data_IF_319450959216
#
_entry.id   IF_319450959216
#
_cell.length_a   1.000
_cell.length_b   1.000
_cell.length_c   1.000
_cell.angle_alpha   90.00
_cell.angle_beta   90.00
_cell.angle_gamma   90.00
#
_symmetry.space_group_name_H-M   'P 1'
#
loop_
_entity.id
_entity.type
_entity.pdbx_description
1 polymer ?
#
# COMPACT_ATOMS: atom_id res chain seq x y z
N UNK A 1 -6.41 -28.19 -5.36
CA UNK A 1 -5.35 -27.69 -6.23
C UNK A 1 -4.28 -28.06 -6.39
N UNK A 2 -3.37 -27.53 -7.82
CA UNK A 2 -1.97 -28.09 -8.79
C UNK A 2 -0.97 -26.85 -8.14
N UNK A 3 -1.48 -25.38 -8.07
CA UNK A 3 -0.86 -24.12 -7.63
C UNK A 3 -0.58 -24.52 -5.75
N UNK A 4 0.39 -24.50 -5.34
CA UNK A 4 0.75 -24.04 -3.97
C UNK A 4 1.73 -22.40 -3.63
N UNK A 5 0.96 -21.26 -2.79
CA UNK A 5 1.56 -20.56 -2.85
C UNK A 5 2.66 -20.42 -1.78
N UNK A 6 3.53 -19.21 -1.89
CA UNK A 6 4.58 -19.31 -1.79
C UNK A 6 4.33 -19.19 0.72
N UNK A 7 5.23 -20.10 1.41
CA UNK A 7 5.01 -20.37 2.54
C UNK A 7 5.07 -18.26 3.01
N UNK A 8 4.05 -18.29 3.98
CA UNK A 8 3.69 -16.67 4.55
C UNK A 8 4.20 -16.17 5.10
N UNK A 9 5.64 -16.36 5.55
CA UNK A 9 6.57 -15.79 5.65
C UNK A 9 7.42 -14.91 4.69
N UNK A 10 7.46 -15.59 3.77
CA UNK A 10 7.90 -15.42 2.37
C UNK A 10 7.05 -14.45 1.56
N UNK A 11 5.57 -15.14 1.11
CA UNK A 11 4.86 -14.21 0.55
C UNK A 11 4.34 -13.10 1.51
N UNK A 12 4.14 -12.65 2.79
CA UNK A 12 4.23 -11.62 3.61
C UNK A 12 5.16 -10.16 3.02
N UNK A 13 6.36 -10.90 3.00
CA UNK A 13 7.26 -10.33 2.82
C UNK A 13 7.47 -9.79 1.60
N UNK A 14 7.24 -10.34 0.39
CA UNK A 14 6.88 -9.89 -1.25
C UNK A 14 5.68 -9.40 -1.47
N UNK A 15 4.58 -9.65 -0.68
CA UNK A 15 3.52 -8.36 -0.58
C UNK A 15 3.86 -6.85 -0.02
N UNK A 16 4.48 -7.12 0.87
CA UNK A 16 4.89 -5.74 1.88
C UNK A 16 6.01 -4.79 0.76
N UNK A 17 6.66 -5.28 0.09
CA UNK A 17 7.40 -5.05 -0.82
C UNK A 17 7.52 -4.47 -2.13
N UNK A 18 5.81 -4.92 -2.61
CA UNK A 18 4.85 -4.56 -3.35
C UNK A 18 5.04 -2.89 -4.30
N UNK A 19 4.94 -2.04 -3.32
CA UNK A 19 5.16 -0.69 -3.68
C UNK A 19 6.60 -0.44 -4.19
N UNK A 20 7.39 -0.88 -3.14
CA UNK A 20 9.02 -0.37 -3.70
C UNK A 20 9.66 -1.09 -4.55
N UNK A 21 9.02 -2.54 -5.49
CA UNK A 21 9.52 -3.02 -6.07
C UNK A 21 8.68 -2.02 -7.66
N UNK A 22 7.65 -2.08 -7.63
CA UNK A 22 6.48 -1.27 -8.54
C UNK A 22 6.84 -0.20 -9.10
N UNK A 23 7.35 1.00 -7.66
CA UNK A 23 7.53 2.29 -8.02
C UNK A 23 9.18 1.98 -8.23
N UNK A 24 9.90 1.18 -8.22
CA UNK A 24 11.35 1.43 -9.10
C UNK A 24 11.20 0.41 -10.74
N UNK A 25 10.30 -0.12 -10.98
CA UNK A 25 9.68 -0.34 -12.25
C UNK A 25 9.18 0.67 -12.83
N UNK A 26 8.83 1.55 -12.29
CA UNK A 26 8.40 2.68 -13.04
C UNK A 26 8.91 3.89 -13.15
N UNK A 27 10.51 3.95 -12.13
CA UNK A 27 11.47 5.15 -12.07
C UNK A 27 10.87 5.86 -11.59
N UNK A 28 9.68 5.95 -10.72
CA UNK A 28 9.25 6.74 -9.86
C UNK A 28 10.35 8.11 -8.99
N UNK A 29 10.51 9.18 -8.94
CA UNK A 29 10.91 10.51 -8.55
C UNK A 29 11.63 10.01 -6.79
N UNK A 30 12.39 9.82 -6.67
CA UNK A 30 13.15 9.68 -5.40
C UNK A 30 13.84 11.12 -4.81
N UNK A 31 14.03 11.41 -3.56
CA UNK A 31 14.89 12.16 -3.29
C UNK A 31 15.97 11.18 -2.38
N UNK A 32 17.22 11.34 -3.47
CA UNK A 32 18.16 10.01 -3.62
C UNK A 32 18.89 10.45 -2.31
N UNK A 33 19.58 9.80 -1.32
CA UNK A 33 20.48 9.87 -0.21
C UNK A 33 21.49 9.80 -1.57
N UNK A 34 22.67 11.04 -0.87
CA UNK A 34 24.05 10.84 -1.83
C UNK A 34 24.86 10.19 -1.40
N UNK A 35 25.23 9.37 -3.12
CA UNK A 35 26.04 8.33 -3.00
C UNK A 35 26.82 8.34 -2.46
N UNK A 36 27.61 7.85 -1.26
CA UNK A 36 29.15 7.22 -0.88
C UNK A 36 29.85 6.23 -1.81
N UNK A 37 30.22 6.18 -2.79
CA UNK A 37 30.92 5.70 -3.15
C UNK A 37 31.51 4.65 -1.83
N UNK A 38 31.26 3.04 -2.09
CA UNK A 38 31.70 1.65 -1.11
C UNK A 38 33.08 1.83 -0.23
N UNK A 39 32.99 2.48 0.92
CA UNK A 39 34.40 2.70 1.52
C UNK A 39 34.70 3.90 3.01
N UNK A 40 33.36 4.65 2.82
CA UNK A 40 33.39 5.77 3.63
C UNK A 40 32.41 5.55 4.73
N UNK A 41 32.87 5.64 6.43
CA UNK A 41 32.15 5.79 7.29
C UNK A 41 31.28 7.13 7.29
N UNK A 42 31.15 7.42 6.64
CA UNK A 42 30.09 8.93 6.74
C UNK A 42 28.45 8.80 7.17
N UNK A 43 28.47 8.82 8.07
CA UNK A 43 26.51 8.93 8.37
C UNK A 43 25.99 9.38 7.20
N UNK A 44 24.90 8.16 6.79
CA UNK A 44 24.59 8.22 5.61
C UNK A 44 23.18 9.39 5.77
N UNK A 45 22.92 10.52 4.90
CA UNK A 45 22.30 11.78 5.19
C UNK A 45 21.23 10.99 4.63
N UNK A 46 19.95 11.55 5.63
CA UNK A 46 18.52 11.37 5.18
C UNK A 46 17.91 11.81 3.75
N UNK A 47 17.24 11.24 3.34
CA UNK A 47 16.14 11.93 2.27
C UNK A 47 15.63 13.48 2.91
N UNK A 48 15.19 13.69 3.87
CA UNK A 48 14.58 14.64 4.69
C UNK A 48 15.72 15.78 4.46
N UNK A 49 17.24 15.19 5.03
CA UNK A 49 18.32 16.29 4.99
C UNK A 49 18.76 16.66 3.91
N UNK A 50 19.05 15.60 2.56
CA UNK A 50 18.95 16.20 1.32
C UNK A 50 18.08 17.17 0.57
N UNK A 51 16.57 16.24 1.53
CA UNK A 51 15.59 17.82 0.66
C UNK A 51 15.40 18.97 1.46
N UNK A 52 16.39 19.04 2.53
CA UNK A 52 16.57 20.28 3.26
C UNK A 52 17.57 20.98 3.03
N UNK A 53 18.15 20.45 2.44
CA UNK A 53 20.11 20.85 2.17
C UNK A 53 19.69 21.31 0.87
N UNK A 54 18.98 20.82 -0.18
CA UNK A 54 18.49 21.77 -1.96
C UNK A 54 17.61 22.72 -1.48
N UNK A 55 16.44 22.64 -0.29
CA UNK A 55 15.69 24.07 -0.32
C UNK A 55 15.91 25.11 0.62
N UNK A 56 17.64 25.21 1.11
CA UNK A 56 17.98 26.00 1.36
C UNK A 56 18.30 26.84 -0.12
N UNK A 57 18.37 26.84 -1.30
CA UNK A 57 18.73 27.27 -2.55
C UNK A 57 17.37 27.80 -3.04
N UNK A 58 16.08 27.91 -2.53
CA UNK A 58 14.67 28.04 -2.64
C UNK A 58 14.62 29.60 -1.22
N UNK A 59 15.48 29.53 -0.31
CA UNK A 59 15.43 29.86 1.07
C UNK A 59 16.67 31.35 0.20
N UNK A 60 18.03 30.97 -0.15
CA UNK A 60 18.35 31.98 -0.40
C UNK A 60 18.50 33.01 -1.74
N UNK A 61 17.03 32.57 -2.40
CA UNK A 61 16.63 32.96 -3.80
C UNK A 61 16.30 34.53 -3.47
N UNK A 62 16.87 35.67 -3.86
CA UNK A 62 16.96 36.91 -4.01
C UNK A 62 15.31 37.14 -4.70
N UNK A 63 14.30 36.90 -4.63
CA UNK A 63 13.18 37.27 -5.87
C UNK A 63 11.96 37.85 -4.61
N UNK A 64 10.70 38.78 -5.31
CA UNK A 64 10.33 40.21 -4.50
C UNK A 64 9.09 39.37 -3.90
N UNK A 65 9.44 38.04 -3.63
CA UNK A 65 8.32 36.78 -2.69
C UNK A 65 8.86 36.48 -1.19
N UNK A 66 8.88 37.45 -0.66
CA UNK A 66 10.24 37.65 0.49
C UNK A 66 8.64 36.11 1.28
N UNK A 67 7.67 36.64 1.80
CA UNK A 67 6.80 35.81 2.76
C UNK A 67 6.37 34.86 2.23
N UNK A 68 6.36 34.29 0.76
CA UNK A 68 6.50 32.99 0.19
C UNK A 68 7.75 32.14 0.82
N UNK A 69 9.27 32.94 0.55
CA UNK A 69 10.16 32.02 0.86
C UNK A 69 10.02 31.91 2.11
N UNK A 70 9.96 32.41 3.18
CA UNK A 70 9.80 32.81 4.70
C UNK A 70 8.91 31.47 5.32
N UNK A 71 7.75 30.89 4.28
CA UNK A 71 7.06 29.84 4.74
C UNK A 71 8.11 28.69 4.76
N UNK A 72 8.88 28.63 3.51
CA UNK A 72 10.17 27.12 3.55
C UNK A 72 11.34 27.87 4.62
N UNK A 73 11.57 28.72 5.07
CA UNK A 73 12.05 29.16 6.29
C UNK A 73 11.65 28.41 7.46
N UNK A 74 10.93 28.54 7.66
CA UNK A 74 9.50 28.00 9.24
C UNK A 74 9.39 26.73 8.70
N UNK A 75 8.93 26.09 7.44
CA UNK A 75 8.67 24.89 7.70
C UNK A 75 10.54 24.01 7.74
N UNK A 76 11.39 24.25 7.35
CA UNK A 76 12.63 23.85 7.38
C UNK A 76 12.95 23.78 8.91
N UNK A 77 13.20 24.72 9.63
CA UNK A 77 12.90 24.96 11.25
C UNK A 77 12.39 24.01 12.00
N UNK A 78 11.01 23.79 11.87
CA UNK A 78 10.29 23.10 12.17
C UNK A 78 10.75 21.39 11.98
N UNK A 79 11.02 21.11 10.47
CA UNK A 79 11.57 19.58 10.43
C UNK A 79 12.62 19.41 10.25
N UNK A 80 13.99 20.10 10.64
CA UNK A 80 14.84 20.04 11.27
C UNK A 80 15.03 19.68 12.86
N UNK A 81 13.89 19.76 13.73
CA UNK A 81 13.72 18.66 15.00
C UNK A 81 12.99 17.35 14.78
N UNK A 82 13.34 16.76 13.78
CA UNK A 82 12.78 15.05 13.60
C UNK A 82 13.91 14.54 13.90
N UNK A 83 13.46 13.38 15.11
CA UNK A 83 15.15 12.69 14.92
C UNK A 83 15.57 11.89 14.10
N UNK A 84 16.96 11.90 13.29
CA UNK A 84 17.04 10.94 12.36
C UNK A 84 17.20 9.62 12.67
N UNK A 85 16.77 9.12 13.73
CA UNK A 85 16.69 7.50 13.68
C UNK A 85 15.40 7.21 13.56
N UNK A 86 13.99 7.89 13.73
CA UNK A 86 12.53 8.25 13.43
C UNK A 86 12.72 7.95 12.20
N UNK A 87 12.42 6.79 11.66
CA UNK A 87 12.59 6.38 10.06
C UNK A 87 10.99 6.86 9.57
N UNK A 88 9.97 6.80 10.37
CA UNK A 88 8.49 6.98 9.33
C UNK A 88 8.49 8.15 9.78
N UNK A 89 8.65 9.52 10.70
CA UNK A 89 8.89 10.59 10.80
C UNK A 89 9.41 11.32 9.70
N UNK A 90 11.04 11.12 9.17
CA UNK A 90 11.86 11.52 8.50
C UNK A 90 10.96 11.03 7.17
N UNK A 91 10.64 10.04 6.84
CA UNK A 91 9.50 9.92 5.43
C UNK A 91 8.22 10.91 5.42
N UNK A 92 7.89 11.06 6.73
CA UNK A 92 6.54 11.74 6.41
C UNK A 92 6.90 13.48 6.39
N UNK A 93 7.95 14.13 7.18
CA UNK A 93 8.60 15.38 6.84
C UNK A 93 9.21 14.82 5.34
N UNK A 94 9.88 14.50 4.79
CA UNK A 94 10.63 14.08 3.20
C UNK A 94 8.65 14.76 2.65
N UNK A 95 8.08 13.84 2.91
CA UNK A 95 6.74 14.30 2.42
C UNK A 95 6.17 15.49 2.03
N UNK A 96 6.68 16.16 4.04
CA UNK A 96 5.75 17.53 4.61
C UNK A 96 6.76 18.58 3.65
N UNK A 97 8.15 18.35 3.26
CA UNK A 97 8.76 19.15 2.65
C UNK A 97 8.71 19.33 0.88
N UNK A 98 8.24 18.22 0.46
CA UNK A 98 8.48 17.96 -1.02
C UNK A 98 7.02 18.63 -1.42
N UNK A 99 5.71 17.91 -0.38
CA UNK A 99 4.43 18.79 -1.19
C UNK A 99 4.35 20.23 -0.88
N UNK A 100 4.96 20.78 0.15
CA UNK A 100 5.52 22.50 -0.16
C UNK A 100 5.92 22.97 -1.08
N UNK A 101 6.91 21.91 -1.92
CA UNK A 101 7.66 22.60 -2.64
C UNK A 101 6.88 22.58 -4.44
N UNK A 102 6.09 21.67 -4.27
CA UNK A 102 5.05 20.91 -5.45
C UNK A 102 3.72 22.00 -5.53
N UNK A 103 3.37 21.89 -4.27
CA UNK A 103 2.19 23.22 -4.09
C UNK A 103 2.79 24.43 -4.47
N UNK A 104 3.88 24.55 -4.14
CA UNK A 104 4.56 26.56 -4.59
C UNK A 104 4.65 26.32 -6.01
N UNK A 105 5.43 25.37 -6.68
CA UNK A 105 5.79 25.04 -7.91
C UNK A 105 4.41 25.54 -9.03
N UNK A 106 3.26 24.42 -8.87
CA UNK A 106 2.20 24.16 -9.36
C UNK A 106 1.27 25.46 -9.51
N UNK A 107 1.39 26.30 -8.00
CA UNK A 107 0.78 27.74 -7.98
C UNK A 107 1.41 28.85 -8.62
N UNK A 108 2.98 28.60 -8.78
CA UNK A 108 3.30 29.95 -9.50
C UNK A 108 3.07 29.62 -10.51
N UNK A 109 3.02 28.68 -11.43
CA UNK A 109 2.29 28.08 -12.52
C UNK A 109 1.19 29.06 -13.02
N UNK A 110 0.00 28.62 -12.28
CA UNK A 110 -0.80 29.05 -12.47
C UNK A 110 -1.02 30.67 -12.39
N UNK A 111 -0.49 31.15 -11.43
CA UNK A 111 -0.65 32.37 -11.16
C UNK A 111 0.38 33.26 -12.57
N UNK A 112 0.77 32.58 -13.10
CA UNK A 112 1.20 33.30 -14.53
C UNK A 112 0.78 33.06 -15.78
N UNK A 113 -0.15 31.88 -15.70
CA UNK A 113 -0.84 31.16 -16.64
C UNK A 113 -2.36 32.13 -16.63
N UNK A 114 -2.73 32.34 -15.92
CA UNK A 114 -4.25 32.79 -15.65
C UNK A 114 -4.10 34.18 -15.25
N UNK A 115 -4.39 35.03 -16.27
CA UNK A 115 -4.45 36.59 -16.51
C UNK A 115 -5.52 37.34 -15.44
N UNK A 116 -6.05 36.47 -15.41
CA UNK A 116 -8.06 37.03 -14.95
C UNK A 116 -8.56 36.25 -13.89
N UNK A 117 -7.65 35.04 -12.80
CA UNK A 117 -8.40 35.06 -11.93
C UNK A 117 -7.36 34.67 -10.68
N UNK A 118 -6.58 34.84 -10.74
CA UNK A 118 -5.15 34.40 -9.51
C UNK A 118 -4.37 35.57 -9.45
N UNK A 119 -4.06 36.74 -10.01
CA UNK A 119 -3.40 37.79 -9.66
C UNK A 119 -3.87 39.55 -10.13
N UNK A 120 -3.93 40.51 -9.22
CA UNK A 120 -4.35 41.46 -9.35
C UNK A 120 -2.98 42.58 -10.16
N UNK A 121 -1.82 42.10 -10.53
CA UNK A 121 -0.73 42.85 -11.28
C UNK A 121 -0.59 42.80 -12.41
N UNK A 122 -1.05 41.77 -13.39
CA UNK A 122 -0.73 41.57 -14.55
C UNK A 122 -1.36 42.74 -15.89
N UNK A 123 -1.12 44.36 -15.57
CA UNK A 123 -1.35 45.11 -16.06
C UNK A 123 -0.41 45.22 -17.20
N UNK A 124 0.94 44.87 -17.75
CA UNK A 124 1.39 44.94 -18.67
C UNK A 124 2.23 43.31 -18.50
N UNK A 125 1.78 43.07 -19.82
CA UNK A 125 2.19 41.79 -20.73
C UNK A 125 2.30 40.69 -19.88
N UNK A 126 2.13 39.69 -20.76
CA UNK A 126 2.11 38.26 -20.49
C UNK A 126 3.61 37.89 -19.30
N UNK A 127 3.72 37.50 -18.37
CA UNK A 127 4.52 37.20 -17.72
C UNK A 127 4.80 35.99 -17.64
N UNK A 128 6.43 35.56 -18.30
CA UNK A 128 6.46 34.09 -17.99
C UNK A 128 6.75 33.75 -16.81
N UNK A 129 6.52 32.79 -15.92
CA UNK A 129 6.47 32.01 -14.93
C UNK A 129 8.33 31.39 -15.05
N UNK A 130 8.88 31.04 -16.42
CA UNK A 130 10.31 30.59 -15.81
C UNK A 130 11.22 31.72 -15.75
N UNK A 131 11.05 32.98 -15.59
CA UNK A 131 11.40 34.22 -15.25
C UNK A 131 11.39 34.91 -13.69
N UNK A 132 10.62 33.51 -12.91
CA UNK A 132 10.19 33.76 -11.35
C UNK A 132 12.06 33.44 -10.96
N UNK A 133 12.47 33.93 -10.09
CA UNK A 133 13.74 33.27 -9.57
C UNK A 133 13.00 32.31 -8.36
N UNK A 134 11.82 32.30 -7.63
CA UNK A 134 11.61 31.68 -6.97
C UNK A 134 10.98 30.41 -7.65
N UNK A 135 10.42 30.24 -8.69
CA UNK A 135 9.99 29.57 -9.58
C UNK A 135 11.21 28.35 -9.93
N UNK A 136 12.13 29.17 -10.47
CA UNK A 136 13.71 28.37 -10.37
C UNK A 136 14.67 28.09 -9.61
N UNK A 137 14.50 27.98 -8.66
CA UNK A 137 15.01 27.66 -7.42
C UNK A 137 13.79 26.70 -6.88
N UNK A 138 12.65 26.50 -7.22
CA UNK A 138 12.01 25.04 -6.53
C UNK A 138 12.58 24.22 -7.59
N UNK A 139 12.36 24.76 -8.99
CA UNK A 139 12.77 23.87 -9.90
C UNK A 139 14.32 22.77 -9.62
N UNK A 140 15.22 23.75 -8.79
CA UNK A 140 16.55 23.11 -8.77
C UNK A 140 16.44 22.30 -7.68
N UNK A 141 15.69 23.03 -6.61
CA UNK A 141 15.25 21.64 -5.20
C UNK A 141 14.62 20.55 -5.77
N UNK A 142 13.98 20.86 -6.66
CA UNK A 142 13.18 19.27 -7.28
C UNK A 142 14.23 18.59 -8.27
N UNK A 143 15.50 19.23 -8.59
CA UNK A 143 16.26 18.71 -9.22
C UNK A 143 15.57 18.51 -10.41
N UNK A 144 14.72 19.15 -11.53
CA UNK A 144 14.25 19.34 -12.58
C UNK A 144 15.78 20.19 -13.73
N UNK A 145 15.53 19.03 -14.99
CA UNK A 145 16.28 20.32 -15.59
C UNK A 145 16.26 21.77 -16.28
N UNK A 146 17.36 22.37 -16.59
CA UNK A 146 17.26 23.73 -16.86
C UNK A 146 16.60 23.69 -17.87
N UNK A 147 16.13 24.92 -17.64
CA UNK A 147 15.39 25.27 -18.83
C UNK A 147 15.86 26.01 -19.97
N UNK A 148 16.42 25.09 -21.28
CA UNK A 148 16.70 25.50 -22.74
C UNK A 148 16.10 26.43 -23.01
N UNK A 149 16.39 28.09 -23.30
CA UNK A 149 15.60 29.09 -23.89
C UNK A 149 14.79 28.96 -25.11
N UNK A 150 14.95 28.18 -26.07
CA UNK A 150 14.49 27.60 -27.18
C UNK A 150 13.64 26.88 -26.67
N UNK A 151 13.12 25.90 -26.21
CA UNK A 151 12.21 25.34 -25.73
C UNK A 151 11.84 25.40 -24.72
N UNK A 152 10.48 25.59 -24.61
CA UNK A 152 9.27 26.35 -23.54
C UNK A 152 8.52 24.62 -23.15
N UNK A 153 9.34 23.71 -23.21
CA UNK A 153 8.10 22.35 -22.93
C UNK A 153 9.10 21.56 -21.35
N UNK A 154 9.18 23.05 -20.57
CA UNK A 154 9.68 22.68 -19.01
C UNK A 154 8.45 21.80 -18.45
N UNK A 155 7.22 22.07 -18.51
CA UNK A 155 6.61 21.53 -18.01
C UNK A 155 6.15 20.14 -18.34
N UNK A 156 6.34 19.78 -20.14
CA UNK A 156 5.96 17.88 -20.01
C UNK A 156 7.60 17.26 -19.01
N UNK A 157 8.87 17.77 -19.38
CA UNK A 157 10.10 17.47 -18.76
C UNK A 157 9.67 17.31 -17.39
N UNK A 158 9.80 18.30 -16.79
CA UNK A 158 9.32 18.18 -15.36
C UNK A 158 8.54 17.47 -14.46
N UNK A 159 7.36 16.82 -15.66
CA UNK A 159 6.15 15.47 -15.37
C UNK A 159 7.22 15.02 -15.73
N UNK A 160 7.50 14.63 -16.48
CA UNK A 160 8.59 13.18 -16.69
C UNK A 160 9.08 12.50 -15.00
N UNK A 161 10.05 13.74 -14.76
CA UNK A 161 10.31 13.50 -13.11
C UNK A 161 9.91 12.86 -11.93
N UNK A 162 8.65 14.36 -11.82
CA UNK A 162 7.90 14.11 -11.21
C UNK A 162 6.50 13.73 -11.20
N UNK A 163 6.56 11.89 -10.87
CA UNK A 163 5.56 11.34 -11.12
C UNK A 163 4.18 11.38 -10.37
N UNK A 164 3.37 11.43 -11.13
CA UNK A 164 1.92 12.22 -10.10
C UNK A 164 1.57 11.41 -9.39
N UNK A 165 2.09 10.23 -8.93
CA UNK A 165 1.56 9.06 -7.50
C UNK A 165 2.48 10.07 -6.11
N UNK A 166 3.70 10.33 -6.96
CA UNK A 166 4.85 11.08 -5.98
C UNK A 166 3.82 12.73 -5.81
N UNK A 167 3.53 13.45 -7.05
CA UNK A 167 3.18 14.58 -6.41
C UNK A 167 1.58 14.61 -5.53
N UNK A 168 0.55 13.55 -5.84
CA UNK A 168 -0.52 13.58 -4.83
C UNK A 168 -0.04 12.81 -3.95
N UNK A 169 0.39 12.10 -3.52
CA UNK A 169 0.96 11.32 -2.02
C UNK A 169 1.65 12.56 -1.04
N UNK A 170 2.67 13.15 -1.48
CA UNK A 170 3.38 14.52 -1.24
C UNK A 170 2.12 15.76 -1.00
N UNK A 171 1.20 16.25 -1.46
CA UNK A 171 0.41 17.15 -1.36
C UNK A 171 -0.36 16.84 -0.41
N UNK A 172 -1.20 15.91 -0.77
CA UNK A 172 -2.04 15.04 0.43
C UNK A 172 -1.44 15.00 1.73
N UNK A 173 -0.30 14.46 2.34
CA UNK A 173 0.81 14.97 3.29
C UNK A 173 0.65 16.24 3.70
N UNK A 174 1.21 17.16 2.69
CA UNK A 174 1.03 18.58 2.97
C UNK A 174 -0.03 18.61 3.70
N UNK A 175 -1.53 19.15 2.90
CA UNK A 175 -2.83 19.42 3.07
C UNK A 175 -2.81 19.00 4.26
N UNK A 176 -2.66 17.68 4.98
CA UNK A 176 -3.20 17.38 5.91
C UNK A 176 -2.66 17.58 6.94
N UNK A 177 -1.09 17.71 7.39
CA UNK A 177 -0.07 18.46 8.19
C UNK A 177 -0.55 19.92 7.90
N UNK A 178 -1.03 20.50 6.83
CA UNK A 178 -1.12 22.25 7.07
C UNK A 178 -3.14 22.04 7.72
N UNK A 179 -3.51 21.19 7.68
CA UNK A 179 -4.84 21.59 8.23
C UNK A 179 -4.99 20.70 9.73
N UNK A 180 -3.63 20.21 10.06
CA UNK A 180 -3.77 19.40 11.83
C UNK A 180 -3.89 20.67 12.42
N UNK A 181 -4.91 20.38 13.52
CA UNK A 181 -5.30 21.12 14.35
C UNK A 181 -4.19 21.06 15.92
N UNK A 182 -3.90 22.44 16.19
CA UNK A 182 -3.20 21.70 17.24
C UNK A 182 -4.28 22.14 18.61
N UNK A 183 -3.93 22.02 20.24
CA UNK A 183 -4.97 22.25 21.17
C UNK A 183 -5.49 23.29 21.29
N UNK A 184 -5.24 24.41 20.73
CA UNK A 184 -6.21 25.54 20.72
C UNK A 184 -7.47 25.25 19.01
N UNK A 185 -7.49 24.54 18.53
CA UNK A 185 -8.32 23.85 17.41
C UNK A 185 -7.60 25.41 16.01
N UNK A 186 -7.11 25.24 16.27
CA UNK A 186 -6.14 26.42 15.02
C UNK A 186 -4.96 25.51 14.03
N UNK A 187 -5.89 25.05 13.05
CA UNK A 187 -5.03 24.89 11.94
C UNK A 187 -3.82 25.44 12.15
N UNK A 188 -2.59 24.07 11.63
CA UNK A 188 -0.94 24.70 11.61
C UNK A 188 -0.97 25.70 10.15
N UNK A 189 -1.62 26.02 9.38
CA UNK A 189 -1.15 26.79 8.11
C UNK A 189 -1.50 28.27 8.53
N UNK A 190 -1.98 28.66 9.66
CA UNK A 190 -2.30 29.60 10.61
C UNK A 190 -0.98 30.48 10.81
N UNK A 191 0.08 29.54 11.04
CA UNK A 191 1.03 29.99 11.78
C UNK A 191 2.30 30.40 10.63
N UNK A 192 1.84 30.88 9.72
CA UNK A 192 2.54 30.76 7.74
C UNK A 192 1.82 32.42 7.85
N UNK A 193 2.68 32.87 7.88
CA UNK A 193 2.43 34.48 7.47
C UNK A 193 1.55 34.99 6.21
N UNK A 194 2.15 34.27 5.03
CA UNK A 194 1.71 34.22 3.53
C UNK A 194 0.73 33.45 3.77
N UNK A 195 0.45 32.16 3.80
CA UNK A 195 -1.06 31.09 3.62
C UNK A 195 -2.28 31.91 4.78
N UNK A 196 -1.88 32.47 5.68
CA UNK A 196 -2.60 33.17 7.00
C UNK A 196 -3.37 34.22 5.95
N UNK A 197 -2.74 35.09 5.14
CA UNK A 197 -3.64 36.28 4.16
C UNK A 197 -3.87 35.34 2.60
N UNK A 198 -4.15 34.32 2.62
CA UNK A 198 -4.12 33.30 1.44
C UNK A 198 -5.43 33.01 1.71
N UNK A 199 -6.33 33.61 1.39
CA UNK A 199 -8.12 33.16 2.17
C UNK A 199 -8.55 32.07 0.37
N UNK A 200 -7.92 31.49 -0.04
CA UNK A 200 -8.24 30.59 -0.96
C UNK A 200 -7.05 29.59 -0.77
N UNK A 201 -6.03 29.48 0.09
CA UNK A 201 -5.17 28.83 0.15
C UNK A 201 -5.71 27.25 0.20
N UNK A 202 -6.46 26.80 0.88
CA UNK A 202 -7.10 25.55 1.31
C UNK A 202 -7.82 24.98 -0.39
N UNK A 203 -8.58 25.50 -1.19
CA UNK A 203 -9.28 25.60 -2.13
C UNK A 203 -8.23 25.17 -3.17
N UNK A 204 -7.15 26.20 -3.22
CA UNK A 204 -6.24 26.22 -3.85
C UNK A 204 -5.25 24.83 -4.06
N UNK A 205 -5.30 24.34 -3.18
CA UNK A 205 -3.83 23.06 -2.87
C UNK A 205 -5.06 21.75 -3.52
N UNK A 206 -6.12 21.80 -2.76
CA UNK A 206 -7.11 21.20 -3.26
C UNK A 206 -7.72 21.16 -4.71
N UNK A 207 -7.57 21.80 -5.42
CA UNK A 207 -7.23 22.12 -6.80
C UNK A 207 -6.37 21.29 -7.58
N UNK A 208 -5.67 21.65 -6.86
CA UNK A 208 -4.12 21.46 -7.55
C UNK A 208 -3.66 19.26 -7.57
N UNK A 209 -4.61 18.97 -6.42
CA UNK A 209 -4.59 17.99 -5.91
C UNK A 209 -5.33 16.87 -6.79
N UNK A 210 -6.47 17.76 -6.94
CA UNK A 210 -7.76 16.91 -7.89
C UNK A 210 -7.16 16.64 -9.43
N UNK A 211 -6.96 18.11 -10.01
CA UNK A 211 -6.11 18.06 -11.20
C UNK A 211 -5.15 17.30 -11.55
N UNK A 212 -3.95 16.64 -10.05
CA UNK A 212 -3.27 15.52 -10.41
C UNK A 212 -3.87 13.82 -10.06
N UNK A 213 -4.65 14.51 -9.52
CA UNK A 213 -5.73 12.93 -9.57
C UNK A 213 -5.98 12.56 -11.04
N UNK A 214 -6.84 13.65 -11.47
CA UNK A 214 -7.06 13.03 -12.93
C UNK A 214 -6.51 12.75 -14.00
N UNK A 215 -5.25 13.77 -13.59
CA UNK A 215 -4.40 13.06 -14.73
C UNK A 215 -3.87 11.40 -14.34
N UNK A 216 -3.50 11.33 -13.10
CA UNK A 216 -3.32 10.22 -12.79
C UNK A 216 -3.97 8.85 -12.15
N UNK A 217 -5.01 8.85 -12.73
CA UNK A 217 -6.19 8.07 -12.11
C UNK A 217 -5.92 6.42 -12.62
N UNK A 218 -5.37 6.29 -13.56
CA UNK A 218 -4.72 4.97 -13.89
C UNK A 218 -3.89 4.40 -12.99
N UNK A 219 -2.54 5.30 -12.48
CA UNK A 219 -1.67 4.55 -11.97
C UNK A 219 -1.78 4.71 -10.33
N UNK A 220 -2.33 5.64 -10.06
CA UNK A 220 -2.97 5.68 -9.04
C UNK A 220 -3.88 5.01 -8.14
N UNK A 221 -4.55 3.92 -9.02
CA UNK A 221 -5.71 3.12 -9.03
C UNK A 221 -5.39 1.67 -8.96
N UNK A 222 -3.56 1.42 -9.58
CA UNK A 222 -3.01 0.37 -9.50
C UNK A 222 -2.16 0.46 -8.03
N UNK A 223 -2.03 1.63 -7.18
CA UNK A 223 -1.55 2.00 -6.18
C UNK A 223 -2.70 1.71 -5.04
N UNK A 224 -3.93 1.99 -5.34
CA UNK A 224 -4.62 1.22 -4.72
C UNK A 224 -4.74 -0.09 -4.11
N UNK A 225 -4.27 -1.14 -6.02
CA UNK A 225 -4.69 -2.55 -5.33
C UNK A 225 -3.66 -2.77 -4.56
N UNK A 226 -2.22 -2.47 -4.50
CA UNK A 226 -1.42 -2.63 -3.77
C UNK A 226 -0.93 -2.40 -2.55
N UNK A 227 -1.73 -1.57 -1.60
CA UNK A 227 -2.68 -1.12 -0.41
C UNK A 227 -3.85 -1.67 -0.12
N UNK A 228 -4.74 -2.72 -0.94
CA UNK A 228 -5.73 -3.39 -0.38
C UNK A 228 -4.79 -4.54 -0.25
N UNK A 229 -3.60 -5.52 -0.96
CA UNK A 229 -3.06 -6.70 -0.26
C UNK A 229 -2.23 -6.24 0.92
N UNK A 230 -1.52 -5.40 1.21
CA UNK A 230 -0.72 -5.02 2.02
C UNK A 230 -1.69 -4.64 3.56
N UNK A 231 -2.65 -4.00 3.46
CA UNK A 231 -3.47 -4.53 4.46
C UNK A 231 -4.22 -5.15 4.88
N UNK A 232 -4.80 -6.33 3.53
CA UNK A 232 -4.86 -7.77 4.28
C UNK A 232 -3.93 -8.26 4.63
N UNK A 233 -2.66 -7.98 4.23
CA UNK A 233 -1.27 -9.70 4.40
C UNK A 233 -1.06 -8.76 6.35
N UNK A 234 -1.16 -7.45 6.18
CA UNK A 234 -1.31 -6.90 7.96
C UNK A 234 -2.03 -7.33 8.89
N UNK A 235 -3.20 -7.61 8.19
CA UNK A 235 -4.40 -8.13 9.28
C UNK A 235 -4.50 -9.38 9.15
N UNK A 236 -3.68 -10.31 8.27
CA UNK A 236 -3.61 -11.76 8.46
C UNK A 236 -2.35 -11.72 9.39
N UNK A 237 -1.50 -11.04 9.75
CA UNK A 237 -0.01 -11.64 10.17
C UNK A 237 -0.60 -11.42 11.74
N UNK A 238 -1.82 -10.24 12.22
CA UNK A 238 -1.88 -9.65 13.14
C UNK A 238 -3.08 -11.03 13.69
N UNK A 239 -3.68 -11.60 13.15
CA UNK A 239 -4.71 -12.94 13.03
C UNK A 239 -3.94 -14.07 13.82
N UNK A 240 -2.97 -13.97 12.60
CA UNK A 240 -2.21 -15.18 13.00
C UNK A 240 -1.03 -14.91 13.88
N UNK A 241 -0.44 -14.16 14.37
CA UNK A 241 0.12 -13.80 15.73
C UNK A 241 -0.59 -14.11 17.20
N UNK A 242 -1.85 -13.53 17.00
CA UNK A 242 -2.76 -14.03 18.03
C UNK A 242 -3.11 -15.93 18.37
N UNK A 243 -3.88 -16.57 16.75
CA UNK A 243 -3.73 -17.76 17.30
C UNK A 243 -2.85 -18.51 17.56
N UNK A 244 -1.54 -18.09 16.89
CA UNK A 244 -0.23 -18.93 17.05
C UNK A 244 -0.39 -19.06 18.67
N UNK A 245 -0.84 -18.04 19.64
CA UNK A 245 -0.36 -18.49 20.88
C UNK A 245 -1.51 -18.90 21.12
N UNK A 246 -3.01 -18.82 21.01
CA UNK A 246 -3.98 -19.88 21.41
C UNK A 246 -3.73 -21.58 20.95
N UNK A 247 -3.19 -21.77 19.90
CA UNK A 247 -2.46 -23.34 19.36
C UNK A 247 -1.10 -23.48 20.23
N UNK A 248 -1.24 -22.50 20.68
CA UNK A 248 0.11 -23.32 21.56
C UNK A 248 -0.24 -23.53 23.25
N UNK A 249 -1.18 -22.85 23.53
CA UNK A 249 -1.71 -22.78 25.05
C UNK A 249 -2.65 -24.32 24.86
N UNK A 250 -3.45 -23.93 23.74
CA UNK A 250 -4.06 -25.10 23.62
C UNK A 250 -3.35 -27.14 24.19
N UNK A 251 -2.39 -26.88 22.69
CA UNK A 251 -1.04 -27.62 22.50
C UNK A 251 -0.59 -28.45 24.19
N UNK A 252 -0.11 -27.21 24.41
CA UNK A 252 0.41 -27.51 26.13
C UNK A 252 -0.77 -27.39 27.07
N UNK A 253 -1.81 -27.52 26.82
CA UNK A 253 -2.76 -27.79 27.78
C UNK A 253 -3.22 -29.92 27.04
N UNK A 254 -3.65 -30.30 26.25
CA UNK A 254 -3.74 -30.94 25.68
C UNK A 254 -2.42 -32.37 26.50
N UNK A 255 -1.11 -31.88 25.95
CA UNK A 255 0.16 -32.18 26.86
C UNK A 255 -0.13 -32.84 28.10
N UNK A 256 -0.35 -31.85 29.03
CA UNK A 256 -1.33 -32.29 30.22
C UNK A 256 -1.98 -32.81 30.41
N UNK A 257 -3.55 -32.88 29.91
CA UNK A 257 -4.21 -33.62 30.34
C UNK A 257 -4.14 -34.86 29.58
N UNK A 258 -3.59 -34.82 28.39
CA UNK A 258 -3.34 -36.49 27.85
C UNK A 258 -1.98 -36.76 27.56
N UNK A 259 -1.04 -37.67 28.87
CA UNK A 259 0.27 -37.63 28.76
C UNK A 259 0.40 -38.70 27.91
N UNK A 260 -0.34 -39.68 27.05
CA UNK A 260 -0.76 -40.41 25.77
C UNK A 260 -1.21 -39.74 24.65
N UNK A 261 -0.49 -38.96 23.72
CA UNK A 261 -0.84 -38.60 22.64
C UNK A 261 -2.00 -39.94 21.85
N UNK A 262 -1.59 -41.05 21.93
CA UNK A 262 -2.72 -42.04 21.60
C UNK A 262 -4.46 -41.84 22.01
N UNK A 263 -4.46 -41.38 23.17
CA UNK A 263 -5.75 -41.07 23.48
C UNK A 263 -6.34 -40.11 23.35
N UNK A 264 -5.37 -38.76 23.12
CA UNK A 264 -6.50 -37.44 22.55
C UNK A 264 -6.25 -37.92 21.06
N UNK A 265 -5.90 -38.45 20.41
CA UNK A 265 -5.92 -39.27 18.78
C UNK A 265 -7.03 -39.26 18.43
N UNK A 266 -7.83 -40.19 19.58
CA UNK A 266 -8.89 -41.26 19.50
C UNK A 266 -9.90 -40.23 19.69
N UNK A 267 -9.88 -38.93 20.50
CA UNK A 267 -11.13 -37.94 21.12
C UNK A 267 -12.20 -37.74 20.12
N UNK A 268 -13.48 -37.84 20.46
CA UNK A 268 -14.65 -37.56 19.72
C UNK A 268 -14.63 -36.13 19.56
N UNK A 269 -15.66 -35.70 18.99
CA UNK A 269 -15.62 -34.21 18.47
C UNK A 269 -16.01 -32.99 19.36
N UNK A 270 -17.07 -33.93 20.53
CA UNK A 270 -17.41 -33.15 21.54
C UNK A 270 -16.28 -33.44 22.60
N UNK A 271 -15.21 -34.42 22.36
CA UNK A 271 -14.03 -33.70 23.67
C UNK A 271 -12.68 -33.06 23.22
N UNK A 272 -12.67 -32.98 22.20
CA UNK A 272 -11.97 -32.52 21.26
C UNK A 272 -12.74 -30.34 21.33
N UNK A 273 -13.87 -30.33 21.11
CA UNK A 273 -14.67 -29.12 21.51
C UNK A 273 -14.33 -28.30 23.38
N UNK A 274 -14.74 -30.11 24.22
CA UNK A 274 -14.62 -29.69 24.98
C UNK A 274 -13.25 -29.48 25.91
N UNK A 275 -12.20 -29.69 25.03
CA UNK A 275 -10.69 -29.54 25.29
C UNK A 275 -10.23 -28.11 24.89
N UNK A 276 -10.71 -27.56 24.07
CA UNK A 276 -10.63 -26.32 22.95
C UNK A 276 -11.63 -25.17 24.28
N UNK A 277 -12.39 -25.48 24.90
CA UNK A 277 -13.07 -24.63 25.45
C UNK A 277 -12.31 -24.55 26.95
N UNK A 278 -11.89 -25.44 27.28
CA UNK A 278 -11.04 -25.43 28.74
C UNK A 278 -9.65 -25.07 28.49
N UNK A 279 -8.86 -24.67 27.10
CA UNK A 279 -7.78 -23.86 27.13
C UNK A 279 -7.50 -22.35 25.90
N UNK A 280 -8.67 -22.50 25.36
CA UNK A 280 -8.58 -21.47 24.68
C UNK A 280 -10.09 -20.22 25.01
N UNK A 281 -10.04 -19.42 25.19
CA UNK A 281 -10.84 -18.10 25.98
C UNK A 281 -11.73 -17.30 24.45
N UNK A 282 -10.53 -17.11 23.37
CA UNK A 282 -11.69 -16.46 21.84
C UNK A 282 -12.23 -17.61 21.33
N UNK A 283 -13.52 -17.26 21.31
CA UNK A 283 -14.38 -18.46 20.42
C UNK A 283 -13.82 -18.32 18.78
N UNK A 284 -13.47 -17.25 18.32
CA UNK A 284 -13.01 -17.66 16.91
C UNK A 284 -11.96 -17.89 17.00
N UNK A 285 -10.89 -17.89 17.72
CA UNK A 285 -9.90 -18.60 18.04
C UNK A 285 -10.20 -20.13 18.05
N UNK A 286 -11.61 -20.67 18.56
CA UNK A 286 -11.55 -22.21 18.83
C UNK A 286 -11.92 -22.63 17.49
N UNK A 287 -12.66 -22.28 17.13
CA UNK A 287 -13.45 -22.48 15.64
C UNK A 287 -12.48 -22.21 14.57
N UNK A 288 -11.47 -21.63 14.43
CA UNK A 288 -10.31 -21.62 13.58
C UNK A 288 -9.40 -22.38 14.01
N UNK A 289 -9.08 -23.12 15.30
CA UNK A 289 -8.04 -24.30 15.66
C UNK A 289 -8.88 -25.47 14.95
N UNK A 290 -10.24 -25.55 15.36
CA UNK A 290 -11.05 -26.63 15.66
C UNK A 290 -10.76 -26.86 13.94
N UNK A 291 -11.40 -25.77 13.00
CA UNK A 291 -11.34 -26.32 11.80
C UNK A 291 -10.05 -26.64 11.50
N UNK A 292 -8.89 -26.23 11.88
CA UNK A 292 -7.67 -26.59 11.51
C UNK A 292 -7.08 -27.79 11.52
N UNK A 293 -7.46 -28.29 12.90
CA UNK A 293 -7.12 -29.54 13.52
C UNK A 293 -8.35 -30.56 12.70
N UNK A 294 -9.07 -30.20 12.01
CA UNK A 294 -9.83 -31.40 11.29
C UNK A 294 -9.90 -31.08 9.79
N UNK A 295 -8.94 -30.03 9.67
CA UNK A 295 -8.13 -30.23 7.83
C UNK A 295 -7.03 -31.40 7.58
N UNK A 296 -7.38 -31.84 6.57
CA UNK A 296 -7.10 -33.21 5.79
C UNK A 296 -5.58 -33.34 5.96
N UNK A 297 -5.25 -32.59 6.20
CA UNK A 297 -3.18 -32.55 6.09
C UNK A 297 -2.88 -32.58 7.71
N UNK A 298 -4.17 -32.33 8.69
CA UNK A 298 -3.79 -32.67 9.99
C UNK A 298 -4.36 -34.14 10.49
N UNK A 299 -5.49 -34.35 10.28
CA UNK A 299 -6.05 -35.38 10.54
C UNK A 299 -5.52 -36.60 9.62
N UNK A 300 -5.37 -36.44 8.25
CA UNK A 300 -4.46 -37.71 7.68
C UNK A 300 -3.06 -37.89 8.15
N UNK A 301 -1.75 -36.79 8.80
CA UNK A 301 -1.02 -37.30 9.39
C UNK A 301 -1.12 -37.66 11.09
N UNK A 302 -2.34 -37.43 12.02
CA UNK A 302 -2.39 -37.87 13.41
C UNK A 302 -1.71 -39.31 13.64
N UNK A 303 -1.54 -40.21 12.88
CA UNK A 303 -1.26 -41.44 13.49
C UNK A 303 0.40 -41.58 13.36
N UNK A 304 0.83 -40.78 13.13
CA UNK A 304 2.93 -40.72 12.42
C UNK A 304 2.96 -39.11 13.55
N UNK A 305 2.25 -38.81 14.47
CA UNK A 305 2.73 -37.42 14.97
C UNK A 305 2.59 -37.89 16.57
N UNK A 306 3.67 -36.84 17.59
CA UNK A 306 3.36 -37.06 18.73
C UNK A 306 3.12 -35.32 19.31
N UNK A 307 2.83 -35.38 20.91
CA UNK A 307 2.78 -33.83 21.05
C UNK A 307 3.64 -33.30 20.79
N UNK A 308 5.07 -33.08 20.34
CA UNK A 308 5.75 -31.83 19.93
C UNK A 308 6.11 -32.01 18.85
N UNK A 309 5.26 -32.86 17.66
CA UNK A 309 5.41 -32.90 16.20
C UNK A 309 3.79 -31.87 16.33
N UNK A 310 2.89 -32.69 16.76
CA UNK A 310 1.60 -32.04 16.37
C UNK A 310 1.37 -30.36 16.58
N UNK A 311 2.14 -29.45 17.78
CA UNK A 311 2.13 -28.33 17.83
C UNK A 311 2.21 -27.72 16.43
N UNK A 312 3.82 -28.23 16.18
CA UNK A 312 4.54 -27.80 14.72
C UNK A 312 3.65 -28.06 13.79
N UNK A 313 2.87 -28.86 13.44
CA UNK A 313 1.59 -29.06 12.50
C UNK A 313 0.61 -28.56 12.03
N UNK A 314 0.28 -27.94 13.33
CA UNK A 314 -1.35 -27.38 14.11
C UNK A 314 -0.97 -25.69 13.30
N UNK A 315 0.61 -25.18 13.37
CA UNK A 315 0.75 -24.17 12.92
C UNK A 315 1.30 -24.23 11.68
N UNK A 316 1.94 -25.01 10.89
CA UNK A 316 2.46 -25.20 9.78
C UNK A 316 1.08 -24.84 8.67
N UNK A 317 -0.17 -25.93 9.26
CA UNK A 317 -1.46 -25.80 8.75
C UNK A 317 -2.09 -24.35 8.67
N UNK A 318 -2.00 -23.73 9.57
CA UNK A 318 -2.34 -22.42 9.52
C UNK A 318 -1.98 -21.76 8.87
N UNK A 319 -0.27 -21.42 8.81
CA UNK A 319 0.35 -20.54 7.79
C UNK A 319 0.36 -20.83 6.06
N UNK A 320 -0.08 -22.02 6.08
CA UNK A 320 -0.70 -22.56 4.72
C UNK A 320 -2.55 -21.71 4.28
N UNK A 321 -3.13 -22.01 5.09
CA UNK A 321 -4.29 -20.96 5.20
C UNK A 321 -4.14 -19.78 4.95
N UNK A 322 -2.92 -19.14 5.49
CA UNK A 322 -3.17 -17.86 5.43
C UNK A 322 -2.57 -17.62 3.92
N UNK A 323 -1.41 -18.25 3.81
CA UNK A 323 -0.90 -17.88 2.56
C UNK A 323 -2.16 -18.37 1.22
N UNK A 324 -2.89 -19.47 1.66
CA UNK A 324 -4.20 -19.18 0.56
C UNK A 324 -5.13 -17.88 0.63
N UNK A 325 -5.25 -17.95 1.86
CA UNK A 325 -6.36 -16.25 2.03
C UNK A 325 -5.88 -14.63 1.36
N UNK A 326 -4.50 -14.75 1.47
CA UNK A 326 -3.43 -13.96 0.64
C UNK A 326 -3.71 -13.98 -0.49
N UNK A 327 -3.17 -15.05 -1.08
CA UNK A 327 -3.26 -15.69 -2.65
C UNK A 327 -4.74 -15.34 -3.05
N UNK A 328 -5.99 -15.49 -2.62
CA UNK A 328 -7.08 -14.98 -3.11
C UNK A 328 -7.18 -13.72 -3.35
N UNK A 329 -6.34 -13.00 -2.46
CA UNK A 329 -6.55 -11.21 -3.23
C UNK A 329 -6.03 -10.71 -4.06
N UNK A 330 -4.53 -11.85 -4.18
CA UNK A 330 -3.84 -11.58 -5.80
C UNK A 330 -4.91 -11.98 -6.73
N UNK A 331 -5.66 -12.96 -6.58
CA UNK A 331 -6.85 -13.77 -7.53
C UNK A 331 -7.50 -12.67 -7.84
N UNK A 332 -7.90 -11.89 -6.55
CA UNK A 332 -9.40 -10.90 -6.64
C UNK A 332 -8.86 -9.63 -7.79
N UNK A 333 -7.49 -9.72 -7.37
CA UNK A 333 -6.68 -8.07 -8.29
C UNK A 333 -6.79 -8.78 -9.84
N UNK A 334 -6.63 -9.85 -10.18
CA UNK A 334 -6.14 -10.43 -11.24
C UNK A 334 -6.97 -10.89 -12.07
N UNK A 335 -8.29 -10.92 -11.49
CA UNK A 335 -9.84 -11.10 -11.93
C UNK A 335 -10.23 -9.49 -13.08
N UNK A 336 -9.51 -8.19 -12.15
CA UNK A 336 -9.71 -7.24 -13.25
C UNK A 336 -8.04 -6.57 -13.43
N UNK A 337 -7.44 -7.79 -14.16
CA UNK A 337 -6.09 -7.35 -14.58
C UNK A 337 -6.31 -6.44 -16.17
N UNK A 338 -7.29 -6.25 -16.53
CA UNK A 338 -7.49 -5.23 -17.63
C UNK A 338 -7.00 -3.83 -17.13
N UNK A 339 -7.58 -3.30 -15.85
CA UNK A 339 -6.67 -2.04 -15.40
C UNK A 339 -5.18 -1.97 -14.38
N UNK A 340 -4.84 -2.87 -14.56
CA UNK A 340 -3.13 -3.31 -14.14
C UNK A 340 -2.51 -3.15 -15.39
N UNK A 341 -1.26 -3.01 -15.29
CA UNK A 341 -0.35 -2.67 -16.37
C UNK A 341 0.90 -4.11 -16.14
N UNK A 342 1.51 -4.22 -16.69
CA UNK A 342 2.25 -4.96 -17.26
C UNK A 342 3.42 -5.35 -16.02
N UNK A 343 3.77 -3.89 -15.44
CA UNK A 343 4.35 -3.75 -14.54
C UNK A 343 4.09 -4.02 -13.23
N UNK A 344 2.92 -3.93 -13.15
CA UNK A 344 2.26 -4.44 -11.66
C UNK A 344 2.44 -5.93 -11.57
N UNK A 345 1.56 -6.28 -13.28
CA UNK A 345 1.49 -7.61 -13.16
C UNK A 345 2.80 -8.93 -13.05
N UNK A 346 3.74 -7.98 -13.16
CA UNK A 346 4.93 -8.34 -13.30
C UNK A 346 5.14 -9.22 -11.57
N UNK A 347 5.14 -7.75 -11.51
CA UNK A 347 5.57 -7.57 -9.72
C UNK A 347 4.33 -8.26 -8.82
N UNK A 348 3.29 -8.88 -9.52
CA UNK A 348 2.42 -9.92 -8.62
C UNK A 348 3.05 -11.12 -9.17
N UNK A 349 3.24 -11.38 -10.22
CA UNK A 349 4.02 -12.44 -10.73
C UNK A 349 5.04 -13.08 -9.49
N UNK A 350 6.05 -11.99 -9.56
CA UNK A 350 7.39 -12.33 -8.42
C UNK A 350 6.49 -12.20 -7.06
N UNK A 351 5.59 -12.40 -6.73
CA UNK A 351 5.21 -12.07 -5.09
C UNK A 351 4.49 -13.39 -5.03
N UNK A 352 3.50 -13.96 -5.87
CA UNK A 352 3.72 -15.22 -6.12
C UNK A 352 4.70 -16.01 -5.93
N UNK A 353 5.68 -16.03 -6.77
CA UNK A 353 6.99 -16.67 -7.13
C UNK A 353 6.55 -17.70 -8.22
N UNK A 354 6.10 -17.50 -8.95
CA UNK A 354 5.69 -18.10 -10.42
C UNK A 354 6.71 -17.69 -11.39
N UNK A 355 7.28 -18.65 -11.72
CA UNK A 355 8.37 -18.65 -12.62
C UNK A 355 8.65 -18.56 -13.74
N UNK A 356 7.61 -18.75 -14.65
CA UNK A 356 7.57 -17.98 -15.90
C UNK A 356 6.05 -16.99 -16.06
N UNK A 357 5.06 -17.39 -15.63
CA UNK A 357 4.08 -16.80 -15.89
C UNK A 357 2.27 -16.57 -15.19
N UNK A 358 1.34 -15.77 -15.47
CA UNK A 358 0.63 -15.94 -14.50
C UNK A 358 -0.56 -17.08 -14.84
N UNK A 359 -0.14 -17.39 -16.48
CA UNK A 359 -0.98 -18.60 -16.86
C UNK A 359 -0.74 -19.88 -15.89
N UNK A 360 0.11 -20.21 -15.28
CA UNK A 360 0.42 -21.47 -14.40
C UNK A 360 -0.54 -21.47 -13.60
N UNK A 361 -1.84 -20.34 -13.23
CA UNK A 361 -2.55 -20.23 -12.20
C UNK A 361 -3.51 -21.25 -13.14
N UNK A 362 -4.01 -22.10 -12.42
CA UNK A 362 -5.53 -23.16 -13.01
C UNK A 362 -6.80 -22.15 -12.40
N UNK A 363 -8.04 -22.14 -12.90
CA UNK A 363 -9.12 -21.72 -12.31
C UNK A 363 -9.27 -22.70 -11.15
N UNK A 364 -8.80 -23.64 -11.08
CA UNK A 364 -9.15 -24.69 -9.75
C UNK A 364 -8.47 -23.43 -8.70
N UNK A 365 -7.40 -23.56 -9.17
CA UNK A 365 -6.83 -22.70 -7.50
C UNK A 365 -7.25 -21.49 -7.64
N UNK A 366 -7.33 -20.97 -8.73
CA UNK A 366 -8.02 -19.22 -8.33
C UNK A 366 -9.44 -19.39 -7.43
N UNK A 367 -10.29 -20.21 -7.79
CA UNK A 367 -11.36 -20.46 -7.39
C UNK A 367 -11.37 -20.87 -5.68
N UNK A 368 -10.39 -21.86 -5.65
CA UNK A 368 -9.98 -21.90 -3.78
C UNK A 368 -9.17 -20.76 -2.94
N UNK A 369 -8.69 -20.07 -3.84
CA UNK A 369 -8.01 -18.99 -3.05
C UNK A 369 -9.20 -17.74 -2.97
N UNK A 370 -9.91 -17.83 -3.61
CA UNK A 370 -11.21 -16.74 -3.74
C UNK A 370 -12.22 -17.22 -2.38
N UNK A 371 -12.18 -18.62 -2.36
CA UNK A 371 -13.07 -19.10 -1.70
C UNK A 371 -12.70 -18.54 0.25
N UNK A 372 -11.09 -19.10 0.20
CA UNK A 372 -10.31 -19.55 1.67
C UNK A 372 -10.33 -17.49 1.86
N UNK A 373 -10.11 -16.52 0.95
CA UNK A 373 -10.31 -15.44 1.30
C UNK A 373 -12.07 -14.60 2.04
N UNK A 374 -12.89 -15.50 1.14
CA UNK A 374 -14.17 -14.92 1.31
C UNK A 374 -14.42 -15.42 3.15
N UNK A 375 -14.03 -16.63 3.53
CA UNK A 375 -14.20 -17.23 4.94
C UNK A 375 -13.77 -16.56 5.75
N UNK A 376 -12.59 -16.10 5.30
CA UNK A 376 -11.53 -15.21 6.57
C UNK A 376 -12.15 -13.87 6.58
N UNK A 377 -12.96 -13.10 5.43
CA UNK A 377 -14.23 -12.06 5.67
C UNK A 377 -15.25 -11.49 6.25
N UNK A 378 -15.63 -13.35 6.39
CA UNK A 378 -16.82 -13.86 6.88
C UNK A 378 -17.12 -13.71 8.06
N UNK A 379 -16.14 -14.81 8.58
CA UNK A 379 -15.21 -14.76 9.90
C UNK A 379 -14.62 -13.30 11.09
N UNK A 380 -14.46 -12.43 10.34
CA UNK A 380 -13.89 -11.78 10.57
C UNK A 380 -14.42 -10.38 10.04
N UNK A 381 -15.31 -10.00 10.15
CA UNK A 381 -16.11 -8.83 9.30
C UNK A 381 -15.81 -7.35 9.73
N UNK A 382 -14.93 -7.97 11.55
CA UNK A 382 -14.43 -5.90 11.27
C UNK A 382 -13.08 -5.57 11.24
N UNK A 383 -12.75 -6.36 10.13
CA UNK A 383 -11.03 -6.37 9.12
C UNK A 383 -11.24 -4.71 8.48
N UNK A 384 -10.25 -3.84 9.04
CA UNK A 384 -9.84 -2.53 8.52
C UNK A 384 -9.03 -3.09 7.48
N UNK A 385 -9.44 -3.02 6.06
CA UNK A 385 -9.06 -2.95 4.59
C UNK A 385 -8.83 -1.35 3.84
N UNK A 386 -7.98 -1.62 3.16
CA UNK A 386 -7.85 -0.41 1.84
C UNK A 386 -8.85 -0.93 0.77
N UNK A 387 -9.95 -0.45 0.72
CA UNK A 387 -10.82 -0.75 -0.01
C UNK A 387 -10.96 0.10 -0.92
N UNK A 388 -9.99 0.88 -1.35
CA UNK A 388 -10.36 2.18 -2.36
C UNK A 388 -10.22 1.62 -3.67
N UNK A 389 -9.60 0.48 -3.66
CA UNK A 389 -9.15 -0.39 -5.15
C UNK A 389 -10.96 -0.69 -5.68
N UNK A 390 -11.63 -0.84 -5.26
CA UNK A 390 -13.05 -1.28 -5.36
C UNK A 390 -13.96 -0.44 -5.40
N UNK A 391 -13.43 1.30 -4.75
CA UNK A 391 -14.69 2.40 -4.40
C UNK A 391 -15.18 1.44 -3.11
N UNK A 392 -14.74 0.83 -2.46
CA UNK A 392 -14.74 0.67 -0.79
C UNK A 392 -15.33 -0.78 -0.64
N UNK A 393 -15.67 -0.81 0.44
CA UNK A 393 -15.93 -2.53 1.61
C UNK A 393 -17.04 -3.43 0.40
N UNK A 394 -18.31 -2.99 0.35
CA UNK A 394 -19.55 -3.34 -0.16
C UNK A 394 -19.20 -3.16 -1.87
N UNK A 395 -18.69 -2.80 -2.37
CA UNK A 395 -18.01 -3.53 -3.69
C UNK A 395 -16.76 -4.66 -3.89
N UNK A 396 -15.82 -4.41 -2.85
CA UNK A 396 -15.06 -5.30 -2.45
C UNK A 396 -15.89 -7.16 -2.33
N UNK A 397 -16.70 -7.05 -1.79
CA UNK A 397 -17.69 -8.04 -1.07
C UNK A 397 -18.33 -8.45 -2.40
N UNK A 398 -18.99 -7.72 -3.17
CA UNK A 398 -19.71 -8.14 -4.60
C UNK A 398 -18.46 -8.54 -5.51
N UNK A 399 -16.93 -8.07 -6.00
CA UNK A 399 -16.30 -8.41 -6.92
C UNK A 399 -15.93 -9.72 -6.22
N UNK A 400 -15.94 -10.13 -5.05
CA UNK A 400 -15.55 -11.54 -4.56
C UNK A 400 -16.70 -12.61 -5.14
N UNK A 401 -17.86 -12.23 -4.51
CA UNK A 401 -18.68 -13.20 -4.91
C UNK A 401 -19.21 -12.87 -6.26
N UNK A 402 -18.76 -12.03 -7.53
CA UNK A 402 -18.32 -12.26 -8.88
C UNK A 402 -17.50 -13.25 -9.02
N UNK A 403 -15.84 -12.91 -8.37
CA UNK A 403 -15.67 -13.90 -9.17
C UNK A 403 -15.56 -15.54 -8.80
N UNK A 404 -15.98 -15.79 -7.24
CA UNK A 404 -16.35 -16.99 -7.18
C UNK A 404 -17.28 -17.52 -8.18
N UNK A 405 -18.12 -16.54 -8.98
CA UNK A 405 -19.46 -17.04 -9.36
C UNK A 405 -18.92 -17.38 -11.05
N UNK A 406 -17.84 -16.79 -11.46
CA UNK A 406 -17.48 -16.98 -12.39
C UNK A 406 -16.49 -17.37 -12.83
N UNK A 407 -15.65 -17.86 -11.39
CA UNK A 407 -14.70 -19.19 -11.88
C UNK A 407 -15.34 -20.64 -11.78
N UNK A 408 -16.48 -20.24 -10.81
CA UNK A 408 -17.37 -22.00 -10.94
C UNK A 408 -17.60 -22.04 -12.10
N UNK A 409 -18.19 -21.12 -12.58
CA UNK A 409 -18.79 -21.52 -14.18
C UNK A 409 -17.51 -21.79 -14.79
N UNK A 410 -16.88 -21.38 -14.80
CA UNK A 410 -15.47 -22.41 -15.52
C UNK A 410 -15.18 -23.28 -15.49
N UNK A 411 -14.87 -23.85 -14.17
CA UNK A 411 -14.68 -24.94 -13.60
C UNK A 411 -15.44 -26.30 -13.63
N UNK A 412 -16.75 -25.81 -14.12
CA UNK A 412 -18.31 -26.41 -13.90
C UNK A 412 -17.60 -27.76 -15.23
N UNK A 413 -17.84 -29.05 -15.08
CA UNK A 413 -17.43 -29.94 -16.26
C UNK A 413 -18.74 -29.41 -17.35
N UNK A 414 -18.07 -28.78 -18.58
CA UNK A 414 -19.10 -28.88 -20.08
C UNK A 414 -19.87 -29.88 -20.34
N UNK A 415 -21.07 -29.62 -20.13
CA UNK A 415 -22.26 -31.09 -20.35
C UNK A 415 -21.40 -31.03 -22.35
N UNK A 416 -21.20 -32.16 -22.39
CA UNK A 416 -21.30 -33.00 -23.41
C UNK A 416 -22.62 -32.62 -24.13
N UNK A 417 -22.74 -32.06 -25.49
CA UNK A 417 -23.75 -31.73 -25.88
C UNK A 417 -23.67 -33.56 -26.49
N UNK A 418 -24.84 -34.17 -26.54
CA UNK A 418 -24.76 -35.41 -27.05
C UNK A 418 -25.82 -34.93 -28.55
N UNK A 419 -24.48 -34.83 -29.28
CA UNK A 419 -25.39 -34.93 -30.53
C UNK A 419 -25.94 -36.45 -30.63
N UNK A 420 -27.63 -35.75 -30.64
CA UNK A 420 -28.96 -36.80 -31.11
C UNK A 420 -28.29 -37.42 -32.44
N UNK A 421 -27.49 -37.65 -33.40
CA UNK A 421 -27.96 -38.38 -34.10
C UNK A 421 -29.15 -39.14 -34.77
N UNK A 422 -30.08 -38.46 -35.44
CA UNK A 422 -31.01 -38.10 -35.82
C UNK A 422 -30.66 -39.91 -37.18
N UNK A 423 -30.71 -40.84 -36.81
CA UNK A 423 -30.49 -41.81 -38.28
C UNK A 423 -32.16 -41.56 -39.02
N UNK A 424 -32.32 -41.31 -39.85
CA UNK A 424 -33.62 -41.81 -40.85
C UNK A 424 -32.83 -43.19 -41.71
#
# INVERSE_FOLDING_TARGET
MTFIPPVFAKFRINTINLEAKYSTLLGRYRVVDSQVSEGSSVIQQSSLEVLIARTNDVIKCKSGRDTQIDVFNLLINELRQIPKEDKEKTKQGTLFLLGALIHRYFRLIKEYDDYNAYASWTYFGKCDVTTCKLFQAIRRALQFKEIEVVRKRYKEDDLKILDVVTIVKSLEVFRDNMLLEDKEKVPRFMKYPHFVKDEHFKQYLQDIIEEQRKRGEAILHRFKAIAFVQSLVTQIDNERQELEKDIETWCKGVAKDYKNFNVFRCLDEMAINTSLIKYVQSETSRNIIYRTFYAQIIQGNLDSIDHSTFLTRMKECYDYTCSYILFGAYVLLLQNSKTLDTDLLFTIQQALGLESSLDELTKIDMLDGVKFLKQFLETEPGVDLDCDFFEGKERMHTAIARAEKELTLQVAPKKEEREVLLTI
#
